data_IF_770250696826
#
_entry.id   IF_770250696826
#
_cell.length_a   1.000
_cell.length_b   1.000
_cell.length_c   1.000
_cell.angle_alpha   90.00
_cell.angle_beta   90.00
_cell.angle_gamma   90.00
#
_symmetry.space_group_name_H-M   'P 1'
#
loop_
_entity.id
_entity.type
_entity.pdbx_description
1 polymer ?
#
# COMPACT_ATOMS: atom_id res chain seq x y z
N UNK A 1 -27.71 -14.47 -1.24
CA UNK A 1 -26.51 -13.81 -1.62
C UNK A 1 -26.63 -12.62 -0.78
N UNK A 2 -25.09 -12.72 0.23
CA UNK A 2 -24.65 -11.66 0.76
C UNK A 2 -24.46 -10.49 -0.24
N UNK A 3 -25.02 -8.78 0.36
CA UNK A 3 -24.86 -8.41 -0.46
C UNK A 3 -23.27 -7.90 0.08
N UNK A 4 -22.25 -7.99 -1.22
CA UNK A 4 -21.21 -7.55 -2.01
C UNK A 4 -21.20 -5.83 -1.39
N UNK A 5 -20.82 -5.68 -0.52
CA UNK A 5 -20.59 -3.93 -0.12
C UNK A 5 -19.39 -3.73 -1.02
N UNK A 6 -20.22 -3.07 -2.34
CA UNK A 6 -19.51 -2.25 -3.45
C UNK A 6 -18.88 -1.16 -2.12
N UNK A 7 -17.29 -0.84 -1.62
CA UNK A 7 -16.82 0.29 -0.84
C UNK A 7 -17.08 1.77 -2.21
N UNK A 8 -17.57 2.66 -1.70
CA UNK A 8 -18.37 3.67 -2.86
C UNK A 8 -16.62 4.28 -3.56
N UNK A 9 -16.28 4.75 -4.62
CA UNK A 9 -14.78 4.37 -5.34
C UNK A 9 -14.16 5.58 -4.41
N UNK A 10 -13.20 5.38 -4.00
CA UNK A 10 -12.32 6.48 -2.83
C UNK A 10 -11.72 7.76 -4.09
N UNK A 11 -11.89 9.22 -3.18
CA UNK A 11 -11.26 10.23 -3.85
C UNK A 11 -9.89 9.80 -3.83
N UNK A 12 -9.01 9.87 -4.95
CA UNK A 12 -7.52 9.83 -5.09
C UNK A 12 -7.21 11.48 -5.87
N UNK A 13 -6.44 12.03 -5.54
CA UNK A 13 -5.67 12.76 -6.36
C UNK A 13 -5.10 12.52 -7.73
N UNK A 14 -5.85 12.54 -8.77
CA UNK A 14 -5.39 12.88 -10.29
C UNK A 14 -3.73 12.72 -10.34
N UNK A 15 -2.97 13.62 -9.94
CA UNK A 15 -1.53 14.39 -9.74
C UNK A 15 -1.00 14.20 -8.71
N UNK A 16 0.05 13.53 -7.84
CA UNK A 16 0.87 13.36 -7.26
C UNK A 16 2.30 13.48 -7.34
N UNK A 17 2.99 14.33 -6.75
CA UNK A 17 4.53 14.14 -6.70
C UNK A 17 5.37 12.66 -5.86
N UNK A 18 5.81 11.85 -6.69
CA UNK A 18 6.16 10.70 -6.23
C UNK A 18 7.65 10.40 -4.90
N UNK A 19 7.29 9.97 -4.23
CA UNK A 19 7.98 9.59 -2.60
C UNK A 19 9.23 8.29 -2.99
N UNK A 20 10.46 8.07 -3.12
CA UNK A 20 11.31 7.27 -2.85
C UNK A 20 10.66 6.60 -1.66
N UNK A 21 11.27 5.49 -1.53
CA UNK A 21 10.82 4.08 -0.76
C UNK A 21 11.75 4.20 0.31
N UNK A 22 13.09 4.27 -0.14
CA UNK A 22 14.63 5.51 0.57
C UNK A 22 14.11 6.25 1.50
N UNK A 23 13.84 7.62 0.75
CA UNK A 23 13.44 8.69 2.05
C UNK A 23 12.07 8.16 2.81
N UNK A 24 11.13 7.69 2.98
CA UNK A 24 10.49 6.68 3.33
C UNK A 24 10.85 5.67 4.52
N UNK A 25 11.42 4.80 3.89
CA UNK A 25 12.63 4.57 5.23
C UNK A 25 13.25 5.04 6.01
N UNK A 26 14.37 6.44 5.58
CA UNK A 26 14.71 6.91 6.36
C UNK A 26 14.29 7.77 7.53
N UNK A 27 13.05 7.97 6.69
CA UNK A 27 11.84 9.21 7.70
C UNK A 27 11.32 8.08 9.04
N UNK A 28 11.05 7.39 8.38
CA UNK A 28 10.62 6.09 9.86
C UNK A 28 11.53 5.20 10.70
N UNK A 29 12.87 4.91 9.86
CA UNK A 29 13.91 4.10 10.36
C UNK A 29 13.50 3.03 10.67
N UNK A 30 13.10 2.24 9.07
CA UNK A 30 13.12 1.20 8.60
C UNK A 30 13.85 1.04 7.75
N UNK A 31 14.31 -0.53 7.92
CA UNK A 31 14.95 -1.54 7.13
C UNK A 31 15.03 -1.07 5.76
N UNK A 32 16.02 -1.11 4.85
CA UNK A 32 15.43 -1.19 3.53
C UNK A 32 16.78 -1.57 2.44
N UNK A 33 16.78 -2.56 1.60
CA UNK A 33 17.16 -2.78 0.79
C UNK A 33 18.04 -2.01 -0.23
N UNK A 34 19.44 -2.12 -0.31
CA UNK A 34 19.72 -0.06 -1.08
C UNK A 34 19.47 -0.62 -2.63
N UNK A 35 18.89 -1.46 -2.97
CA UNK A 35 18.51 -2.34 -4.42
C UNK A 35 17.34 -1.16 -4.59
N UNK A 36 16.37 -1.08 -3.24
CA UNK A 36 15.15 -0.98 -3.58
C UNK A 36 14.82 0.89 -3.09
N UNK A 37 16.07 1.10 -2.71
CA UNK A 37 16.05 2.86 -2.68
C UNK A 37 15.19 3.77 -3.60
N UNK A 38 15.62 3.74 -4.67
CA UNK A 38 15.15 4.29 -6.04
C UNK A 38 13.60 4.12 -6.11
N UNK A 39 13.02 3.09 -5.64
CA UNK A 39 11.61 2.86 -5.98
C UNK A 39 10.42 3.97 -5.66
N UNK A 40 10.27 4.62 -6.73
CA UNK A 40 9.13 5.57 -6.23
C UNK A 40 8.03 4.66 -6.07
N UNK A 41 7.06 5.67 -5.08
CA UNK A 41 5.58 5.58 -4.08
C UNK A 41 5.18 6.76 -4.75
N UNK A 42 3.55 6.56 -5.15
CA UNK A 42 2.82 7.35 -5.66
C UNK A 42 1.49 7.69 -4.43
N UNK A 43 1.26 6.13 -4.00
CA UNK A 43 0.01 6.54 -3.26
C UNK A 43 0.62 5.54 -1.90
N UNK A 44 -0.74 5.31 -0.89
CA UNK A 44 -0.43 3.92 0.35
C UNK A 44 -1.95 3.43 0.10
N UNK A 45 -2.00 2.12 0.84
CA UNK A 45 -3.02 1.45 0.91
C UNK A 45 -3.28 0.96 2.10
N UNK A 46 -3.81 0.42 2.94
CA UNK A 46 -4.06 -0.54 3.86
C UNK A 46 -5.45 -1.73 3.56
N UNK A 47 -5.68 -0.85 2.65
CA UNK A 47 -6.71 -2.09 1.68
C UNK A 47 -6.30 -2.93 0.59
N UNK A 48 -6.06 -3.84 0.78
CA UNK A 48 -5.91 -5.04 -0.88
C UNK A 48 -7.01 -4.20 -2.01
N UNK A 49 -8.19 -4.40 -1.69
CA UNK A 49 -9.16 -4.15 -2.50
C UNK A 49 -9.01 -2.41 -3.32
N UNK A 50 -7.93 -2.07 -2.77
CA UNK A 50 -7.83 -0.36 -3.59
C UNK A 50 -6.56 -0.21 -3.64
N UNK A 51 -5.77 -1.35 -3.65
CA UNK A 51 -4.31 -0.90 -4.44
C UNK A 51 -4.26 -1.14 -6.04
N UNK A 52 -3.39 0.06 -6.12
CA UNK A 52 -3.20 0.55 -7.39
C UNK A 52 -1.28 0.20 -7.50
N UNK A 53 -0.74 0.51 -8.53
CA UNK A 53 0.34 0.39 -9.80
C UNK A 53 0.84 1.17 -8.82
N UNK A 54 2.30 1.30 -8.05
CA UNK A 54 3.00 1.91 -7.18
C UNK A 54 2.27 2.63 -5.61
N UNK A 55 1.47 1.74 -5.37
CA UNK A 55 1.03 2.31 -4.29
C UNK A 55 2.14 0.82 -2.99
N UNK A 56 2.12 1.77 -1.73
CA UNK A 56 2.84 0.87 -0.87
C UNK A 56 1.30 0.63 0.16
N UNK A 57 1.16 -0.86 0.15
CA UNK A 57 0.54 -1.78 1.14
C UNK A 57 0.89 -1.64 2.60
N UNK A 58 0.22 -1.10 3.12
CA UNK A 58 0.57 -0.99 5.30
C UNK A 58 -0.04 -1.88 5.73
N UNK A 59 1.14 -3.10 5.90
CA UNK A 59 0.35 -4.63 6.29
C UNK A 59 -0.03 -4.59 8.09
N UNK A 60 -1.13 -3.54 8.83
CA UNK A 60 -1.00 -2.64 9.86
C UNK A 60 -1.96 -4.51 10.61
N UNK A 61 -1.66 -4.46 12.13
CA UNK A 61 -2.69 -5.82 12.61
C UNK A 61 -3.85 -4.94 13.05
N UNK A 62 -4.96 -5.55 12.58
CA UNK A 62 -6.52 -5.43 12.90
C UNK A 62 -6.53 -6.43 13.92
N UNK A 63 -8.82 -5.70 14.57
CA UNK A 63 -9.00 -6.87 15.51
C UNK A 63 -9.36 -8.22 15.22
N UNK A 64 -9.72 -8.39 13.64
CA UNK A 64 -9.96 -9.72 13.26
C UNK A 64 -8.97 -10.72 12.79
N UNK A 65 -7.86 -10.19 12.08
CA UNK A 65 -6.88 -10.70 11.10
C UNK A 65 -6.04 -9.93 11.10
N UNK A 66 -4.65 -9.93 10.84
CA UNK A 66 -3.36 -9.23 10.65
C UNK A 66 -3.31 -8.82 8.86
N UNK A 67 -2.70 -7.59 8.48
CA UNK A 67 -2.09 -7.47 7.41
C UNK A 67 -1.20 -8.20 6.32
N UNK A 68 -0.71 -8.48 7.28
CA UNK A 68 1.05 -9.12 6.48
C UNK A 68 -0.08 -10.88 6.37
N UNK A 69 -1.26 -11.04 6.46
CA UNK A 69 -1.94 -12.48 6.03
C UNK A 69 -2.25 -11.90 4.34
N UNK A 70 -2.31 -10.56 3.84
CA UNK A 70 -2.29 -10.61 2.76
C UNK A 70 -1.39 -10.02 1.76
N UNK A 71 -0.30 -10.32 1.93
CA UNK A 71 0.95 -9.71 1.53
C UNK A 71 0.62 -10.40 -0.22
N UNK A 72 0.40 -11.58 -0.39
CA UNK A 72 0.46 -12.09 -1.77
C UNK A 72 -0.59 -11.47 -2.59
N UNK A 73 -1.62 -11.53 -2.00
CA UNK A 73 -2.69 -10.75 -2.83
C UNK A 73 -2.41 -9.26 -3.06
N UNK A 74 -1.69 -8.67 -2.17
CA UNK A 74 -1.31 -7.53 -2.28
C UNK A 74 -0.15 -7.21 -3.26
N UNK A 75 0.63 -7.89 -3.55
CA UNK A 75 1.47 -8.02 -4.83
C UNK A 75 1.02 -8.44 -5.94
N UNK A 76 -0.39 -9.29 -6.04
CA UNK A 76 -1.08 -9.64 -7.42
C UNK A 76 -1.47 -8.21 -7.85
N UNK A 77 -2.06 -7.28 -6.98
CA UNK A 77 -3.34 -6.13 -6.96
C UNK A 77 -2.54 -4.87 -7.28
N UNK A 78 -0.83 -5.00 -7.50
CA UNK A 78 0.11 -3.99 -6.99
C UNK A 78 1.14 -3.57 -8.26
#
# INVERSE_FOLDING_TARGET
MEPKQSIPPILRPDSVTPVSLGTICEKFNFSLNEAHEEITVTGISMNTGDLRHGDLFVAMPGVKTHGANFAAKALELG
#
